data_IF_647159330969
#
_entry.id   IF_647159330969
#
_cell.length_a   1.000
_cell.length_b   1.000
_cell.length_c   1.000
_cell.angle_alpha   90.00
_cell.angle_beta   90.00
_cell.angle_gamma   90.00
#
_symmetry.space_group_name_H-M   'P 1'
#
loop_
_entity.id
_entity.type
_entity.pdbx_description
1 polymer ?
#
# COMPACT_ATOMS: atom_id res chain seq x y z
N UNK A 1 11.18 -17.82 -12.58
CA UNK A 1 10.48 -17.29 -13.77
C UNK A 1 12.01 -17.34 -14.49
N UNK A 2 11.45 -17.77 -16.24
CA UNK A 2 12.59 -17.99 -17.13
C UNK A 2 13.66 -17.27 -17.15
N UNK A 3 14.99 -17.45 -17.20
CA UNK A 3 16.33 -16.36 -17.31
C UNK A 3 15.69 -15.50 -18.71
N UNK A 4 15.06 -15.75 -20.31
CA UNK A 4 14.43 -15.00 -20.49
C UNK A 4 13.70 -13.56 -20.85
N UNK A 5 12.55 -13.75 -19.52
CA UNK A 5 11.63 -13.07 -19.09
C UNK A 5 13.03 -12.07 -18.15
N UNK A 6 13.88 -12.32 -17.46
CA UNK A 6 14.87 -11.89 -16.36
C UNK A 6 15.69 -10.85 -17.63
N UNK A 7 15.96 -10.94 -18.64
CA UNK A 7 17.03 -10.91 -19.88
C UNK A 7 16.35 -9.24 -20.76
N UNK A 8 14.76 -9.72 -20.62
CA UNK A 8 14.06 -8.54 -21.28
C UNK A 8 13.94 -7.68 -20.55
N UNK A 9 13.50 -7.79 -18.87
CA UNK A 9 13.42 -6.86 -18.25
C UNK A 9 14.79 -6.35 -17.51
N UNK A 10 16.11 -7.01 -17.59
CA UNK A 10 17.08 -6.64 -17.17
C UNK A 10 17.79 -5.22 -18.04
N UNK A 11 17.09 -4.99 -19.14
CA UNK A 11 17.52 -4.40 -20.57
C UNK A 11 16.78 -2.59 -19.61
N UNK A 12 15.78 -2.50 -18.73
CA UNK A 12 15.43 -1.53 -18.25
C UNK A 12 15.19 -1.34 -17.17
N UNK A 13 16.08 -0.26 -17.05
CA UNK A 13 16.78 0.53 -16.04
C UNK A 13 15.39 0.83 -15.00
N UNK A 14 14.32 1.09 -15.20
CA UNK A 14 13.75 1.36 -14.01
C UNK A 14 12.09 0.42 -14.12
N UNK A 15 12.55 -0.23 -13.61
CA UNK A 15 11.41 -1.94 -13.73
C UNK A 15 11.07 -2.23 -12.25
N UNK A 16 10.04 -2.11 -11.58
CA UNK A 16 9.42 -2.28 -10.43
C UNK A 16 8.54 -3.58 -10.46
N UNK A 17 8.39 -4.83 -9.66
CA UNK A 17 6.93 -5.45 -9.75
C UNK A 17 6.94 -6.31 -8.17
N UNK A 18 5.79 -6.16 -8.01
CA UNK A 18 5.19 -6.95 -6.55
C UNK A 18 4.11 -7.96 -7.29
N UNK A 19 4.51 -9.45 -7.14
CA UNK A 19 3.63 -10.10 -7.13
C UNK A 19 2.91 -9.99 -8.85
N UNK A 20 1.26 -9.41 -9.30
CA UNK A 20 1.08 -9.48 -10.23
C UNK A 20 1.07 -8.40 -11.07
N UNK A 21 1.52 -7.13 -9.76
CA UNK A 21 1.49 -5.33 -10.35
C UNK A 21 2.98 -5.04 -11.06
N UNK A 22 2.68 -4.87 -12.09
CA UNK A 22 4.28 -4.40 -13.22
C UNK A 22 3.93 -3.09 -13.52
N UNK A 23 5.18 -2.06 -13.06
CA UNK A 23 5.23 -0.42 -13.59
C UNK A 23 6.44 -0.30 -13.92
N UNK A 24 6.91 0.17 -15.49
CA UNK A 24 7.84 0.56 -15.69
C UNK A 24 7.84 2.22 -16.46
N UNK A 25 9.44 2.42 -16.24
CA UNK A 25 9.84 3.58 -16.85
C UNK A 25 10.44 3.23 -17.97
N UNK A 26 9.72 4.66 -19.07
CA UNK A 26 10.91 4.51 -20.08
C UNK A 26 10.89 6.01 -20.08
N UNK A 27 11.87 6.87 -21.24
CA UNK A 27 12.31 8.02 -21.67
C UNK A 27 10.44 8.74 -22.38
N UNK A 28 10.39 7.73 -23.35
CA UNK A 28 8.92 7.97 -24.13
C UNK A 28 8.24 6.96 -23.81
N UNK A 29 7.02 7.43 -24.39
CA UNK A 29 5.61 6.45 -25.01
C UNK A 29 6.04 5.64 -25.67
N UNK A 30 6.52 6.09 -26.72
CA UNK A 30 7.18 5.21 -28.21
C UNK A 30 7.14 3.59 -27.16
N UNK A 31 8.82 3.74 -26.73
CA UNK A 31 9.26 3.04 -26.54
C UNK A 31 8.34 2.11 -25.55
N UNK A 32 7.84 2.80 -24.70
CA UNK A 32 6.57 1.69 -23.64
C UNK A 32 5.21 0.80 -24.25
N UNK A 33 5.50 1.56 -25.48
CA UNK A 33 4.34 0.78 -26.61
C UNK A 33 5.24 -0.36 -26.91
N UNK A 34 6.28 0.19 -27.33
CA UNK A 34 6.87 -1.36 -28.19
C UNK A 34 7.28 -2.27 -26.93
N UNK A 35 7.92 -2.06 -26.12
CA UNK A 35 8.29 -2.61 -24.68
C UNK A 35 6.82 -3.57 -24.27
N UNK A 36 5.68 -2.88 -24.33
CA UNK A 36 4.33 -3.50 -24.04
C UNK A 36 4.05 -4.26 -25.04
N UNK A 37 4.16 -4.34 -26.42
CA UNK A 37 4.12 -5.82 -27.35
C UNK A 37 4.96 -6.89 -27.21
N UNK A 38 6.70 -6.82 -26.94
CA UNK A 38 7.49 -7.39 -26.33
C UNK A 38 6.91 -8.71 -25.31
N UNK A 39 6.32 -7.72 -24.24
CA UNK A 39 6.21 -8.26 -22.96
C UNK A 39 5.02 -9.16 -23.32
N UNK A 40 3.75 -8.72 -24.43
CA UNK A 40 2.11 -9.34 -24.74
C UNK A 40 2.71 -10.47 -25.54
N UNK A 41 3.52 -10.61 -26.45
CA UNK A 41 3.87 -11.94 -26.90
C UNK A 41 4.62 -12.92 -25.85
N UNK A 42 5.88 -12.48 -25.55
CA UNK A 42 6.42 -13.46 -24.21
C UNK A 42 5.33 -13.67 -23.63
N UNK A 43 4.61 -13.18 -22.70
CA UNK A 43 3.51 -13.46 -21.81
C UNK A 43 2.72 -14.56 -22.48
N UNK A 44 2.02 -14.31 -23.79
CA UNK A 44 1.30 -15.58 -24.74
C UNK A 44 2.22 -16.85 -24.77
N UNK A 45 3.20 -16.53 -25.38
CA UNK A 45 4.02 -17.52 -26.11
C UNK A 45 4.24 -18.59 -25.10
N UNK A 46 5.53 -18.09 -24.03
CA UNK A 46 6.01 -18.26 -23.55
C UNK A 46 5.02 -19.16 -21.68
N UNK A 47 4.76 -18.16 -21.34
CA UNK A 47 3.88 -18.04 -20.31
C UNK A 47 2.49 -18.85 -19.94
N UNK A 48 2.33 -18.81 -21.20
CA UNK A 48 0.33 -18.73 -21.67
C UNK A 48 -0.47 -18.36 -20.58
N UNK A 49 -0.10 -16.52 -20.92
CA UNK A 49 -0.90 -15.66 -19.68
C UNK A 49 -1.09 -14.65 -20.72
N UNK A 50 -1.95 -14.18 -20.29
CA UNK A 50 -2.58 -13.05 -20.68
C UNK A 50 -2.48 -11.42 -19.90
N UNK A 51 -1.95 -10.34 -20.54
CA UNK A 51 -1.88 -9.14 -20.09
C UNK A 51 -3.38 -8.56 -19.83
N UNK A 52 -3.88 -8.62 -18.65
CA UNK A 52 -5.03 -7.94 -18.55
C UNK A 52 -5.66 -6.27 -19.23
N UNK A 53 -6.42 -6.17 -19.72
CA UNK A 53 -6.87 -5.28 -20.39
C UNK A 53 -6.56 -3.66 -20.23
N UNK A 54 -6.93 -3.90 -18.87
CA UNK A 54 -6.80 -2.07 -17.50
C UNK A 54 -5.40 -1.20 -17.51
N UNK A 55 -4.27 -2.05 -18.32
CA UNK A 55 -2.55 -1.16 -18.95
C UNK A 55 -2.83 -0.28 -19.36
N UNK A 56 -2.13 0.79 -19.11
CA UNK A 56 -2.00 2.48 -18.86
C UNK A 56 -0.39 2.56 -19.60
N UNK A 57 -0.63 3.93 -20.25
CA UNK A 57 1.05 4.29 -20.69
C UNK A 57 0.34 5.71 -20.27
N UNK A 58 1.25 7.05 -19.41
CA UNK A 58 0.56 8.12 -19.13
C UNK A 58 1.69 8.57 -18.59
N UNK A 59 2.24 9.97 -18.75
CA UNK A 59 3.38 10.90 -18.24
C UNK A 59 3.47 10.81 -16.78
N UNK A 60 4.43 11.01 -15.87
CA UNK A 60 4.29 10.22 -14.42
C UNK A 60 3.84 11.69 -13.96
N UNK A 61 4.14 12.95 -14.12
CA UNK A 61 4.08 14.47 -14.04
C UNK A 61 2.61 14.82 -13.74
N UNK A 62 1.91 14.15 -14.36
CA UNK A 62 0.50 14.34 -15.27
C UNK A 62 -0.49 14.28 -13.83
N UNK A 63 0.06 12.71 -13.36
CA UNK A 63 -1.41 12.31 -12.83
C UNK A 63 -1.00 11.22 -11.06
N UNK A 64 0.33 11.04 -11.42
CA UNK A 64 1.44 10.46 -10.47
C UNK A 64 1.31 8.48 -10.89
N UNK A 65 1.73 7.66 -10.14
CA UNK A 65 1.92 6.27 -10.29
C UNK A 65 1.18 5.42 -9.19
N UNK A 66 0.08 4.90 -9.55
CA UNK A 66 -0.44 3.93 -8.69
C UNK A 66 0.30 2.67 -7.98
N UNK A 67 0.62 2.37 -6.97
CA UNK A 67 1.75 1.37 -7.48
C UNK A 67 1.45 0.97 -5.74
N UNK A 68 1.14 -0.26 -5.07
CA UNK A 68 0.84 -0.73 -3.77
C UNK A 68 0.36 0.12 -3.11
N UNK A 69 -1.04 0.51 -3.27
CA UNK A 69 -1.63 1.39 -2.34
C UNK A 69 -1.55 2.37 -1.75
N UNK A 70 -0.51 3.39 -2.87
CA UNK A 70 0.06 4.54 -2.78
C UNK A 70 -0.07 4.91 -4.05
N UNK A 71 0.19 6.58 -4.08
CA UNK A 71 -0.12 7.00 -5.44
C UNK A 71 1.34 7.89 -5.26
N UNK A 72 2.55 7.56 -6.33
CA UNK A 72 3.78 8.77 -6.13
C UNK A 72 3.86 9.30 -7.25
N UNK A 73 4.31 10.49 -6.95
CA UNK A 73 4.53 11.66 -7.78
C UNK A 73 5.79 11.91 -7.61
N UNK A 74 6.63 12.80 -8.69
CA UNK A 74 8.17 13.24 -8.75
C UNK A 74 8.67 13.29 -7.32
N UNK A 75 7.87 14.42 -6.30
CA UNK A 75 7.92 14.95 -5.45
C UNK A 75 8.17 14.32 -4.45
N UNK A 76 6.52 13.63 -3.99
CA UNK A 76 5.57 13.10 -2.87
C UNK A 76 4.68 12.17 -3.21
N UNK A 77 4.41 11.22 -2.27
CA UNK A 77 3.74 10.04 -2.17
C UNK A 77 2.68 10.17 -1.13
N UNK A 78 1.46 10.08 -1.88
CA UNK A 78 -0.01 9.87 -1.67
C UNK A 78 -0.75 8.59 -0.85
N UNK A 79 -1.28 8.52 0.33
CA UNK A 79 -2.56 7.12 0.36
C UNK A 79 -3.15 7.27 -0.91
N UNK A 80 -3.42 5.84 -1.39
CA UNK A 80 -4.22 5.99 -2.78
C UNK A 80 -6.05 6.57 -1.95
N UNK A 81 -6.37 7.02 -3.00
CA UNK A 81 -7.76 7.74 -2.90
C UNK A 81 -8.82 7.19 -2.27
N UNK A 82 -8.71 5.91 -2.42
CA UNK A 82 -9.78 4.64 -2.39
C UNK A 82 -9.62 4.61 -1.20
N UNK A 83 -7.91 3.94 -0.54
CA UNK A 83 -7.75 3.45 1.05
C UNK A 83 -7.98 4.90 1.78
N UNK A 84 -7.68 5.97 1.17
CA UNK A 84 -7.63 7.22 2.13
C UNK A 84 -9.43 7.29 2.84
N UNK A 85 -10.15 7.26 1.80
CA UNK A 85 -11.64 7.36 1.99
C UNK A 85 -12.08 6.52 2.79
N UNK A 86 -11.71 4.86 2.53
CA UNK A 86 -11.69 3.89 3.81
C UNK A 86 -11.74 4.65 4.97
N UNK A 87 -9.99 4.55 5.35
CA UNK A 87 -9.55 4.26 6.46
C UNK A 87 -10.03 5.49 7.33
N UNK A 88 -10.55 6.87 6.56
CA UNK A 88 -10.92 7.91 7.50
C UNK A 88 -12.42 7.69 7.73
N UNK A 89 -13.18 6.82 7.09
CA UNK A 89 -14.67 6.51 7.57
C UNK A 89 -14.71 5.73 8.92
N UNK A 90 -13.65 4.36 8.50
CA UNK A 90 -13.36 3.93 9.54
C UNK A 90 -12.82 4.31 10.98
N UNK A 91 -12.32 5.44 10.71
CA UNK A 91 -11.47 5.92 11.91
C UNK A 91 -12.08 6.78 12.54
N UNK A 92 -13.09 7.71 11.82
CA UNK A 92 -14.46 8.61 12.45
C UNK A 92 -15.34 7.38 13.01
N UNK A 93 -15.66 6.64 12.26
CA UNK A 93 -16.85 5.87 13.25
C UNK A 93 -15.82 4.84 14.59
N UNK A 94 -14.93 5.00 14.42
CA UNK A 94 -14.50 4.66 16.09
C UNK A 94 -14.21 5.54 16.87
N UNK A 95 -13.75 6.90 16.02
CA UNK A 95 -13.62 7.64 17.26
C UNK A 95 -14.61 8.09 17.89
N UNK A 96 -16.05 8.69 17.35
CA UNK A 96 -17.58 8.52 17.81
C UNK A 96 -17.18 7.67 19.04
N UNK A 97 -17.24 6.17 18.75
CA UNK A 97 -17.36 5.08 19.25
C UNK A 97 -16.76 5.28 20.47
N UNK A 98 -15.78 5.50 20.94
CA UNK A 98 -14.58 5.80 21.94
C UNK A 98 -14.82 6.97 23.07
N UNK A 99 -15.19 7.96 22.18
CA UNK A 99 -15.75 9.85 22.63
C UNK A 99 -16.66 9.20 23.44
N UNK A 100 -17.71 8.27 22.87
CA UNK A 100 -19.09 8.04 23.48
C UNK A 100 -18.68 6.65 24.97
N UNK A 101 -17.26 6.62 25.22
CA UNK A 101 -17.16 5.88 26.75
C UNK A 101 -16.73 4.05 25.91
N UNK A 102 -17.20 3.88 24.85
CA UNK A 102 -17.07 2.57 24.48
C UNK A 102 -15.88 2.12 24.27
N UNK A 103 -15.63 0.99 24.57
CA UNK A 103 -14.16 0.70 24.37
C UNK A 103 -13.82 0.05 23.08
N UNK A 104 -12.47 0.10 22.28
CA UNK A 104 -11.87 -0.40 21.18
C UNK A 104 -11.90 -1.86 21.62
N UNK A 105 -12.29 -2.88 20.37
CA UNK A 105 -11.64 -3.93 20.35
C UNK A 105 -10.66 -4.25 19.72
N UNK A 106 -10.09 -5.43 19.68
CA UNK A 106 -8.99 -6.44 18.91
C UNK A 106 -9.09 -5.83 17.54
N UNK A 107 -9.61 -6.03 16.70
CA UNK A 107 -9.75 -5.87 15.55
C UNK A 107 -9.77 -4.28 15.03
N UNK A 108 -10.30 -3.68 15.94
CA UNK A 108 -10.41 -1.82 15.71
C UNK A 108 -8.88 -1.58 16.06
N UNK A 109 -8.44 -1.89 17.69
CA UNK A 109 -7.10 -1.74 17.73
C UNK A 109 -5.91 -2.02 16.26
N UNK A 110 -5.95 -3.19 15.88
CA UNK A 110 -5.24 -3.65 14.92
C UNK A 110 -5.48 -3.05 13.45
N UNK A 111 -6.65 -2.61 13.42
CA UNK A 111 -6.75 -1.80 11.96
C UNK A 111 -6.34 0.00 12.10
N UNK A 112 -6.19 0.53 13.44
CA UNK A 112 -5.38 1.80 13.57
C UNK A 112 -4.43 1.34 13.47
N UNK A 113 -3.38 0.45 14.05
CA UNK A 113 -2.14 0.09 13.98
C UNK A 113 -1.49 0.10 12.73
N UNK A 114 -2.45 -0.21 11.51
CA UNK A 114 -2.43 -0.68 10.30
C UNK A 114 -2.11 0.33 9.33
N UNK A 115 -3.34 1.41 9.66
CA UNK A 115 -3.57 2.63 8.70
C UNK A 115 -2.29 3.26 9.52
N UNK A 116 -1.78 3.87 10.82
CA UNK A 116 -0.64 3.93 11.46
C UNK A 116 0.43 3.74 10.28
N UNK A 117 1.05 2.28 10.25
CA UNK A 117 2.13 2.21 9.62
C UNK A 117 1.98 2.22 7.73
N UNK A 118 0.95 2.43 7.38
CA UNK A 118 0.65 2.84 5.79
C UNK A 118 0.76 4.49 5.77
N UNK A 119 0.52 5.43 6.76
CA UNK A 119 0.73 6.88 6.93
C UNK A 119 1.82 7.27 7.40
N UNK A 120 3.03 6.19 7.66
CA UNK A 120 4.20 6.20 7.88
C UNK A 120 5.00 6.44 6.39
N UNK A 121 4.38 5.75 5.13
CA UNK A 121 5.16 5.52 4.18
C UNK A 121 4.94 7.17 3.39
N UNK A 122 4.05 7.54 3.54
CA UNK A 122 3.39 8.39 2.62
C UNK A 122 3.80 10.05 3.03
N UNK A 123 3.35 11.00 2.28
CA UNK A 123 3.11 12.58 2.62
C UNK A 123 1.73 12.75 3.34
N UNK A 124 1.62 12.10 4.80
CA UNK A 124 0.59 11.95 5.42
C UNK A 124 0.14 12.82 6.96
N UNK A 125 1.46 13.75 6.85
CA UNK A 125 1.31 14.34 8.38
C UNK A 125 -0.39 14.79 8.78
N UNK A 126 -0.92 15.50 7.86
CA UNK A 126 -2.22 16.04 7.79
C UNK A 126 -2.84 15.02 8.74
N UNK A 127 -3.14 14.09 7.54
CA UNK A 127 -3.82 12.88 7.90
C UNK A 127 -3.84 11.89 9.40
N UNK A 128 -2.17 12.34 9.32
CA UNK A 128 -2.19 11.22 10.77
C UNK A 128 -2.36 12.28 12.26
N UNK A 129 -2.38 13.74 11.83
CA UNK A 129 -2.56 14.72 13.11
C UNK A 129 -4.23 14.53 13.10
N UNK A 130 -5.30 14.45 12.29
CA UNK A 130 -6.17 14.69 11.95
C UNK A 130 -7.55 13.14 12.38
N UNK A 131 -6.51 12.06 12.06
CA UNK A 131 -7.21 10.99 12.06
C UNK A 131 -6.57 9.76 13.10
N UNK A 132 -5.45 10.05 13.38
CA UNK A 132 -4.76 9.07 14.43
C UNK A 132 -4.33 9.37 15.80
N UNK A 133 -3.92 10.58 15.92
CA UNK A 133 -3.48 11.37 17.06
C UNK A 133 -4.71 11.22 17.96
N UNK A 134 -5.65 11.46 17.45
CA UNK A 134 -6.64 11.73 18.56
C UNK A 134 -7.35 10.60 19.24
N UNK A 135 -6.94 9.38 18.77
CA UNK A 135 -7.19 7.64 18.90
C UNK A 135 -5.92 7.14 19.64
N UNK A 136 -4.67 7.87 19.62
CA UNK A 136 -3.86 7.07 20.47
C UNK A 136 -4.13 6.37 21.74
N UNK A 137 -4.36 7.20 22.36
CA UNK A 137 -4.43 7.43 24.22
C UNK A 137 -5.53 6.48 24.13
N UNK A 138 -6.45 5.83 23.31
CA UNK A 138 -7.43 4.91 23.52
C UNK A 138 -6.84 3.53 23.06
N UNK A 139 -5.97 3.83 22.51
CA UNK A 139 -4.98 2.23 21.46
C UNK A 139 -4.02 2.08 22.56
N UNK A 140 -3.29 2.99 23.32
CA UNK A 140 -2.81 3.04 24.71
C UNK A 140 -3.34 2.03 26.10
N UNK A 141 -4.60 2.58 26.04
CA UNK A 141 -5.17 1.79 27.16
C UNK A 141 -5.75 0.55 26.63
N UNK A 142 -6.56 0.73 25.68
CA UNK A 142 -6.48 -0.91 24.88
C UNK A 142 -5.12 -2.11 25.11
N UNK A 143 -4.10 -1.29 24.48
CA UNK A 143 -2.92 -2.11 24.90
C UNK A 143 -2.66 -2.94 25.91
N UNK A 144 -2.84 -1.98 26.75
CA UNK A 144 -2.52 -2.36 28.54
C UNK A 144 -2.91 -3.03 29.22
N UNK A 145 -4.29 -2.99 28.85
CA UNK A 145 -5.41 -3.38 29.43
C UNK A 145 -5.09 -5.21 29.07
N UNK A 146 -5.44 -5.71 27.81
CA UNK A 146 -5.58 -6.61 26.93
C UNK A 146 -4.17 -6.89 26.23
N UNK A 147 -3.57 -6.71 26.00
CA UNK A 147 -1.98 -7.16 25.25
C UNK A 147 -0.82 -7.30 26.18
N UNK A 148 -0.60 -6.45 26.64
CA UNK A 148 0.76 -6.55 27.83
C UNK A 148 0.56 -7.08 28.90
N UNK A 149 -0.30 -7.84 29.56
CA UNK A 149 -0.97 -8.38 30.50
C UNK A 149 -0.28 -10.14 30.20
N UNK A 150 -0.66 -10.21 28.79
CA UNK A 150 -0.26 -11.93 28.11
C UNK A 150 1.16 -12.31 27.65
N UNK A 151 2.34 -11.05 27.64
CA UNK A 151 3.37 -10.83 27.20
C UNK A 151 4.24 -11.71 28.90
N UNK A 152 3.97 -11.46 29.85
CA UNK A 152 4.52 -11.95 30.81
C UNK A 152 4.17 -13.34 31.28
N UNK A 153 3.58 -13.85 30.45
CA UNK A 153 2.69 -15.04 30.91
C UNK A 153 3.27 -16.14 29.94
N UNK A 154 4.09 -15.77 29.01
CA UNK A 154 4.70 -16.80 28.04
C UNK A 154 6.17 -16.97 28.55
N UNK A 155 6.77 -16.73 29.26
CA UNK A 155 8.55 -17.13 29.58
C UNK A 155 8.32 -18.24 31.52
N UNK A 156 7.85 -19.16 31.13
CA UNK A 156 8.35 -20.21 32.18
C UNK A 156 9.12 -21.10 30.87
N UNK A 157 9.92 -20.81 30.91
CA UNK A 157 11.29 -22.39 30.85
C UNK A 157 11.14 -22.75 32.08
N UNK A 158 10.89 -24.56 31.67
CA UNK A 158 11.25 -25.64 32.53
C UNK A 158 12.32 -25.83 31.76
#
# INVERSE_FOLDING_TARGET
ISSAASDVYKRQKYYFRYMDDIVIFAKTKEELVELRKEIDVYFRDELKLNIKGNWQVFPTFVRGVDFLGYRTFYKYTLLRKTTCIDMTKKLTALRVKVESGNMMNYSEWCSLNSYKGWLISCDSFRLYQKYIEPLLPYADDYYKCNIKPNTKKGRKVT
#
